data_IF_936133016936
#
_entry.id   IF_936133016936
#
_cell.length_a   1.000
_cell.length_b   1.000
_cell.length_c   1.000
_cell.angle_alpha   90.00
_cell.angle_beta   90.00
_cell.angle_gamma   90.00
#
_symmetry.space_group_name_H-M   'P 1'
#
loop_
_entity.id
_entity.type
_entity.pdbx_description
1 polymer ?
#
# COMPACT_ATOMS: atom_id res chain seq x y z
N UNK A 1 -16.47 7.72 -18.17
CA UNK A 1 -15.35 8.68 -18.76
C UNK A 1 -15.29 8.45 -20.19
N UNK A 2 -16.08 7.35 -20.88
CA UNK A 2 -15.92 7.20 -22.15
C UNK A 2 -14.68 7.20 -23.35
N UNK A 3 -14.32 8.05 -24.19
CA UNK A 3 -13.24 8.37 -24.87
C UNK A 3 -11.99 8.21 -23.94
N UNK A 4 -11.97 9.23 -22.89
CA UNK A 4 -10.85 9.55 -22.26
C UNK A 4 -10.28 8.59 -22.12
N UNK A 5 -10.52 7.19 -21.17
CA UNK A 5 -10.24 5.88 -21.02
C UNK A 5 -9.18 5.14 -21.95
N UNK A 6 -9.78 5.48 -23.33
CA UNK A 6 -9.04 5.49 -24.23
C UNK A 6 -7.44 5.70 -25.03
N UNK A 7 -7.58 7.10 -24.10
CA UNK A 7 -6.57 8.29 -24.45
C UNK A 7 -5.29 7.97 -24.03
N UNK A 8 -5.11 7.16 -23.06
CA UNK A 8 -4.05 6.86 -22.45
C UNK A 8 -3.21 5.61 -23.10
N UNK A 9 -3.89 4.54 -23.90
CA UNK A 9 -3.68 3.64 -23.92
C UNK A 9 -3.46 4.43 -25.82
N UNK A 10 -4.30 4.70 -26.60
CA UNK A 10 -3.80 5.05 -27.70
C UNK A 10 -2.04 6.19 -27.58
N UNK A 11 -1.85 7.12 -26.79
CA UNK A 11 -0.70 7.25 -26.61
C UNK A 11 0.71 6.57 -26.76
N UNK A 12 0.06 5.38 -25.49
CA UNK A 12 1.18 4.25 -25.44
C UNK A 12 1.53 3.26 -26.40
N UNK A 13 0.40 3.33 -27.18
CA UNK A 13 0.68 2.77 -28.98
C UNK A 13 1.51 3.40 -29.90
N UNK A 14 0.94 4.82 -29.75
CA UNK A 14 1.80 5.93 -30.59
C UNK A 14 2.92 5.71 -30.42
N UNK A 15 3.87 6.07 -28.94
CA UNK A 15 5.18 5.82 -28.75
C UNK A 15 5.94 4.83 -28.47
N UNK A 16 5.13 3.61 -28.69
CA UNK A 16 5.45 2.26 -28.53
C UNK A 16 5.67 1.93 -26.87
N UNK A 17 5.28 2.45 -26.40
CA UNK A 17 6.13 2.52 -24.49
C UNK A 17 4.89 1.05 -24.26
N UNK A 18 5.12 0.53 -23.22
CA UNK A 18 4.19 -0.62 -22.32
C UNK A 18 3.08 0.02 -21.72
N UNK A 19 1.61 -0.21 -21.91
CA UNK A 19 0.57 0.27 -21.09
C UNK A 19 -0.02 -0.60 -19.83
N UNK A 20 0.02 0.20 -18.62
CA UNK A 20 -0.86 -0.15 -17.81
C UNK A 20 -1.88 -0.03 -17.33
N UNK A 21 -2.72 -0.73 -17.43
CA UNK A 21 -4.04 -0.27 -17.69
C UNK A 21 -4.71 -0.36 -15.59
N UNK A 22 -4.25 0.32 -15.18
CA UNK A 22 -4.86 1.06 -13.78
C UNK A 22 -6.29 1.45 -13.58
N UNK A 23 -6.77 1.95 -14.54
CA UNK A 23 -8.46 2.23 -14.69
C UNK A 23 -8.96 0.56 -14.57
N UNK A 24 -8.78 -0.18 -15.63
CA UNK A 24 -9.32 -1.63 -15.82
C UNK A 24 -9.39 -2.36 -14.38
N UNK A 25 -7.92 -2.19 -13.58
CA UNK A 25 -7.71 -3.20 -12.63
C UNK A 25 -7.93 -2.64 -11.13
N UNK A 26 -7.96 -1.32 -11.09
CA UNK A 26 -8.99 -0.62 -9.84
C UNK A 26 -10.22 -0.67 -9.64
N UNK A 27 -10.62 -0.50 -11.20
CA UNK A 27 -12.40 -0.69 -11.28
C UNK A 27 -12.69 -1.87 -11.11
N UNK A 28 -12.22 -3.00 -11.26
CA UNK A 28 -12.58 -4.13 -11.02
C UNK A 28 -12.00 -4.95 -9.33
N UNK A 29 -11.28 -4.09 -8.68
CA UNK A 29 -10.67 -3.83 -7.37
C UNK A 29 -12.17 -3.33 -6.49
N UNK A 30 -12.30 -2.51 -6.66
CA UNK A 30 -13.66 -1.54 -6.80
C UNK A 30 -14.79 -2.18 -6.49
N UNK A 31 -15.26 -2.64 -7.73
CA UNK A 31 -16.56 -3.44 -7.80
C UNK A 31 -16.65 -4.47 -7.27
N UNK A 32 -15.42 -5.34 -7.58
CA UNK A 32 -15.82 -6.63 -7.00
C UNK A 32 -15.72 -6.42 -4.97
N UNK A 33 -15.24 -5.64 -4.46
CA UNK A 33 -15.71 -5.36 -3.01
C UNK A 33 -17.04 -4.83 -2.55
N UNK A 34 -17.14 -4.57 -4.11
CA UNK A 34 -18.88 -3.55 -3.47
C UNK A 34 -19.26 -2.47 -3.07
N UNK A 35 -19.85 -1.66 -2.49
CA UNK A 35 -20.25 -0.50 -2.34
C UNK A 35 -19.78 -0.38 -0.80
N UNK A 36 -20.09 -1.19 0.37
CA UNK A 36 -19.68 -1.17 1.69
C UNK A 36 -18.09 -1.17 1.85
N UNK A 37 -18.05 -2.36 1.00
CA UNK A 37 -16.36 -3.17 1.74
C UNK A 37 -15.68 -1.78 0.78
N UNK A 38 -15.26 -1.62 -0.05
CA UNK A 38 -14.65 -0.66 -0.66
C UNK A 38 -14.41 1.08 0.04
N UNK A 39 -15.43 1.39 0.93
CA UNK A 39 -14.94 2.50 1.99
C UNK A 39 -13.80 2.22 2.09
N UNK A 40 -13.32 0.85 2.81
CA UNK A 40 -11.99 0.74 3.33
C UNK A 40 -10.90 1.45 2.74
N UNK A 41 -10.95 1.51 0.97
CA UNK A 41 -9.96 1.91 0.05
C UNK A 41 -9.84 3.37 0.65
N UNK A 42 -10.79 4.17 0.83
CA UNK A 42 -10.87 5.42 0.63
C UNK A 42 -11.18 6.54 2.15
N UNK A 43 -10.94 7.71 1.94
CA UNK A 43 -10.75 8.70 3.14
C UNK A 43 -12.67 8.89 3.37
N UNK A 44 -12.92 7.73 4.75
CA UNK A 44 -13.68 7.58 5.68
C UNK A 44 -13.14 7.93 7.04
N UNK A 45 -13.32 9.26 7.44
CA UNK A 45 -13.23 9.30 8.39
C UNK A 45 -14.74 9.47 10.00
N UNK A 46 -14.77 9.05 10.78
CA UNK A 46 -15.90 9.53 11.76
C UNK A 46 -15.86 10.57 12.34
N UNK A 47 -16.95 11.35 12.81
CA UNK A 47 -17.09 12.55 13.30
C UNK A 47 -16.09 12.43 14.81
N UNK A 48 -15.61 13.70 14.61
CA UNK A 48 -14.70 13.67 16.20
C UNK A 48 -13.45 12.58 16.24
N UNK A 49 -13.30 11.99 15.38
CA UNK A 49 -12.41 11.19 15.30
C UNK A 49 -10.79 12.17 15.09
N UNK A 50 -10.65 12.78 14.43
CA UNK A 50 -9.68 13.98 13.82
C UNK A 50 -9.41 15.07 14.28
N UNK A 51 -8.81 15.87 15.00
CA UNK A 51 -8.80 17.04 15.08
C UNK A 51 -9.28 18.25 14.10
N UNK A 52 -8.27 17.84 12.76
CA UNK A 52 -8.25 18.40 11.19
C UNK A 52 -9.63 17.69 10.64
N UNK A 53 -10.43 17.01 11.13
CA UNK A 53 -11.91 16.58 10.47
C UNK A 53 -12.86 16.53 11.49
N UNK A 54 -13.48 17.75 12.29
CA UNK A 54 -14.19 17.46 13.98
C UNK A 54 -15.44 17.27 13.04
N UNK A 55 -15.75 16.98 11.68
CA UNK A 55 -17.39 17.08 11.32
C UNK A 55 -17.40 15.30 10.64
N UNK A 56 -16.27 14.74 10.34
CA UNK A 56 -15.68 13.60 9.95
C UNK A 56 -15.58 13.84 8.40
N UNK A 57 -15.29 13.15 7.42
CA UNK A 57 -15.20 12.82 6.30
C UNK A 57 -15.83 11.79 5.32
N UNK A 58 -16.84 12.05 4.78
CA UNK A 58 -17.00 11.05 3.53
C UNK A 58 -16.41 11.17 2.04
N UNK A 59 -15.25 10.44 1.73
CA UNK A 59 -14.82 10.90 0.45
C UNK A 59 -14.70 9.63 -0.11
N UNK A 60 -15.41 9.29 -1.30
CA UNK A 60 -15.04 8.41 -2.49
C UNK A 60 -14.26 8.37 -3.38
N UNK A 61 -12.73 9.89 -3.62
CA UNK A 61 -12.24 9.65 -4.42
C UNK A 61 -10.63 9.46 -4.20
N UNK A 62 -10.21 10.31 -2.86
CA UNK A 62 -8.85 10.08 -2.51
C UNK A 62 -8.75 8.63 -1.52
N UNK A 63 -7.65 8.09 -1.62
CA UNK A 63 -7.81 6.71 -1.33
C UNK A 63 -7.08 7.43 0.27
N UNK A 64 -7.02 6.45 1.39
CA UNK A 64 -6.68 6.38 2.64
C UNK A 64 -5.30 5.48 2.29
N UNK A 65 -4.27 5.57 3.21
CA UNK A 65 -2.96 4.96 3.76
C UNK A 65 -3.26 3.80 3.03
N UNK A 66 -4.06 2.82 3.40
CA UNK A 66 -4.22 1.29 3.15
C UNK A 66 -4.89 0.86 1.74
N UNK A 67 -5.96 1.96 1.36
CA UNK A 67 -6.14 1.77 0.16
C UNK A 67 -5.18 2.32 -1.02
N UNK A 68 -4.50 3.68 -0.96
CA UNK A 68 -2.97 3.55 -1.81
C UNK A 68 -1.90 2.73 -2.12
N UNK A 69 -1.84 1.70 -0.65
CA UNK A 69 -0.80 0.30 -0.69
C UNK A 69 -1.48 -0.48 -1.49
N UNK A 70 -2.44 -1.20 -1.42
CA UNK A 70 -3.38 -1.75 -1.88
C UNK A 70 -3.38 -1.28 -3.96
N UNK A 71 -3.18 -0.33 -4.07
CA UNK A 71 -3.13 0.28 -5.75
C UNK A 71 -1.97 0.46 -5.47
N UNK A 72 -1.37 0.42 -4.84
CA UNK A 72 0.11 0.44 -4.70
C UNK A 72 0.85 -0.67 -5.40
N UNK A 73 0.60 -1.34 -4.74
CA UNK A 73 0.69 -2.88 -4.88
C UNK A 73 0.18 -3.78 -6.26
N UNK A 74 -1.08 -3.42 -6.62
CA UNK A 74 -1.18 -3.94 -8.21
C UNK A 74 -0.73 -2.98 -8.58
N UNK A 75 -0.20 -2.44 -8.94
CA UNK A 75 0.50 -1.13 -10.25
C UNK A 75 2.10 -1.88 -10.39
N UNK A 76 2.47 -2.08 -9.31
CA UNK A 76 4.08 -2.82 -9.38
C UNK A 76 3.59 -4.25 -9.92
N UNK A 77 2.72 -5.03 -9.65
CA UNK A 77 2.01 -6.19 -10.16
C UNK A 77 2.16 -5.88 -11.78
N UNK A 78 1.59 -4.94 -12.41
CA UNK A 78 1.01 -4.79 -13.49
C UNK A 78 2.02 -4.48 -14.48
N UNK A 79 3.03 -3.40 -13.63
CA UNK A 79 4.42 -3.45 -13.81
C UNK A 79 5.17 -4.86 -14.47
N UNK A 80 5.37 -5.23 -13.21
CA UNK A 80 6.51 -6.61 -13.55
C UNK A 80 5.56 -7.66 -14.84
N UNK A 81 4.26 -7.18 -15.15
CA UNK A 81 3.95 -7.92 -15.94
C UNK A 81 4.41 -7.41 -17.28
N UNK A 82 3.79 -6.03 -17.28
CA UNK A 82 3.92 -5.31 -18.59
C UNK A 82 5.27 -4.91 -19.03
N UNK A 83 6.71 -5.44 -17.97
CA UNK A 83 7.71 -5.05 -18.33
C UNK A 83 8.55 -5.78 -17.30
N UNK A 84 8.68 -7.32 -18.35
CA UNK A 84 9.14 -8.66 -17.27
C UNK A 84 10.86 -8.08 -16.65
N UNK A 85 11.33 -7.25 -17.61
CA UNK A 85 13.03 -7.35 -17.32
C UNK A 85 13.03 -6.40 -15.30
N UNK A 86 11.75 -5.80 -15.24
CA UNK A 86 11.66 -5.16 -13.85
C UNK A 86 11.18 -6.09 -12.72
N UNK A 87 10.50 -7.23 -13.22
CA UNK A 87 9.82 -8.61 -12.11
C UNK A 87 11.18 -9.02 -11.32
N UNK A 88 12.20 -8.93 -11.23
CA UNK A 88 13.71 -9.21 -10.33
C UNK A 88 13.68 -7.70 -9.50
N UNK A 89 13.45 -6.82 -9.53
CA UNK A 89 13.36 -5.80 -8.99
C UNK A 89 12.12 -6.04 -7.78
N UNK A 90 10.99 -6.17 -7.83
CA UNK A 90 10.06 -6.11 -7.07
C UNK A 90 9.98 -6.79 -5.71
N UNK A 91 9.70 -5.82 -5.04
CA UNK A 91 9.62 -6.66 -3.07
C UNK A 91 8.10 -6.32 -2.69
N UNK A 92 7.91 -7.16 -2.25
CA UNK A 92 6.71 -7.21 -1.40
C UNK A 92 6.78 -7.20 -0.03
N UNK A 93 6.61 -6.28 0.83
CA UNK A 93 6.74 -6.27 2.28
C UNK A 93 5.49 -5.76 2.45
N UNK A 94 4.80 -6.73 4.07
CA UNK A 94 3.74 -6.64 4.63
C UNK A 94 3.41 -5.03 5.01
N UNK A 95 4.53 -4.82 5.95
CA UNK A 95 4.81 -3.19 6.44
C UNK A 95 6.03 -2.46 5.70
N UNK A 96 5.75 -1.30 6.10
CA UNK A 96 7.16 -0.45 5.57
C UNK A 96 7.71 0.65 7.02
N UNK A 97 8.14 0.82 7.77
CA UNK A 97 8.52 1.94 8.40
C UNK A 97 9.97 2.74 8.34
N UNK A 98 8.96 3.97 7.98
CA UNK A 98 9.99 5.45 7.45
C UNK A 98 9.14 6.97 7.94
N UNK A 99 10.56 7.56 8.52
CA UNK A 99 10.17 8.62 9.41
C UNK A 99 9.56 9.62 8.72
N UNK A 100 10.29 9.53 7.38
CA UNK A 100 9.75 11.00 6.00
C UNK A 100 8.24 10.68 6.00
N UNK A 101 7.66 9.42 6.22
CA UNK A 101 5.93 9.58 6.23
C UNK A 101 5.97 8.69 4.69
N UNK A 102 6.61 7.92 4.20
CA UNK A 102 7.17 7.52 2.79
C UNK A 102 6.50 5.71 3.24
N UNK A 103 6.21 5.76 4.37
CA UNK A 103 5.79 4.10 5.01
C UNK A 103 4.36 4.20 5.51
N UNK A 104 4.42 2.99 6.11
CA UNK A 104 2.98 2.72 7.12
C UNK A 104 3.38 3.50 8.19
N UNK A 105 4.05 3.27 8.82
CA UNK A 105 4.82 3.88 10.84
C UNK A 105 5.76 4.24 10.67
N UNK A 106 6.01 5.78 11.39
CA UNK A 106 6.85 6.71 11.71
C UNK A 106 8.26 5.52 12.47
N UNK A 107 7.83 4.70 13.47
CA UNK A 107 8.30 3.93 14.42
C UNK A 107 8.24 2.46 14.33
N UNK A 108 9.34 1.78 14.65
CA UNK A 108 9.54 0.09 14.59
C UNK A 108 8.63 -0.36 15.55
N UNK A 109 7.86 -0.05 16.50
CA UNK A 109 7.54 -0.40 17.87
C UNK A 109 5.65 -0.37 16.98
N UNK A 110 5.59 0.95 16.23
CA UNK A 110 3.83 0.59 15.70
C UNK A 110 4.09 -0.73 14.98
N UNK A 111 4.87 -0.98 14.09
CA UNK A 111 4.95 -1.97 12.59
C UNK A 111 4.75 -3.26 13.87
N UNK A 112 5.39 -3.43 14.74
CA UNK A 112 5.56 -4.83 15.64
C UNK A 112 4.29 -4.64 15.89
N UNK A 113 3.30 -3.74 16.72
CA UNK A 113 2.02 -3.55 17.30
C UNK A 113 1.19 -4.42 16.23
N UNK A 114 1.47 -4.11 14.99
CA UNK A 114 0.08 -4.06 14.27
C UNK A 114 0.73 -5.55 13.33
N UNK A 115 1.49 -6.11 13.93
CA UNK A 115 1.22 -7.98 13.30
C UNK A 115 0.22 -8.45 13.84
N UNK A 116 -0.42 -9.20 13.18
CA UNK A 116 -1.46 -10.17 13.63
C UNK A 116 -0.62 -11.22 15.07
N UNK A 117 -1.54 -11.73 16.16
CA UNK A 117 -0.80 -12.36 17.10
C UNK A 117 -1.00 -13.87 16.01
N UNK A 118 -0.10 -15.00 16.70
CA UNK A 118 -0.18 -16.03 17.06
C UNK A 118 -0.37 -16.62 15.43
N UNK A 119 0.45 -15.83 14.10
CA UNK A 119 0.12 -15.72 12.87
C UNK A 119 0.98 -16.68 12.39
N UNK A 120 0.45 -18.54 12.51
CA UNK A 120 1.07 -19.50 11.92
C UNK A 120 1.27 -19.54 10.72
N UNK A 121 2.27 -20.31 9.81
CA UNK A 121 2.37 -20.33 8.60
C UNK A 121 2.62 -19.29 7.41
N UNK A 122 2.73 -18.14 7.99
CA UNK A 122 2.60 -17.17 7.30
C UNK A 122 4.02 -16.08 8.27
N UNK A 123 4.92 -16.12 7.47
CA UNK A 123 5.57 -14.76 7.94
C UNK A 123 5.58 -13.44 7.60
N UNK A 124 4.90 -12.33 8.67
CA UNK A 124 5.18 -11.14 8.43
C UNK A 124 6.35 -10.49 8.20
N UNK A 125 7.10 -9.65 6.86
CA UNK A 125 7.56 -9.00 6.98
C UNK A 125 7.57 -7.54 6.67
N UNK A 126 8.66 -6.69 7.54
CA UNK A 126 8.56 -5.22 8.09
C UNK A 126 10.02 -4.80 7.24
N UNK A 127 9.63 -3.90 6.25
CA UNK A 127 10.92 -2.87 5.51
C UNK A 127 10.78 -2.28 6.59
N UNK A 128 12.32 -1.61 6.76
CA UNK A 128 12.48 -0.16 7.45
C UNK A 128 13.44 0.22 7.27
N UNK A 129 13.23 1.10 6.70
CA UNK A 129 13.59 2.64 5.50
C UNK A 129 14.92 3.16 6.17
N UNK A 130 15.86 3.45 5.48
CA UNK A 130 17.12 4.11 6.25
C UNK A 130 16.77 5.63 6.71
N UNK A 131 17.31 5.25 8.25
CA UNK A 131 17.35 6.09 9.04
C UNK A 131 17.74 5.60 10.71
N UNK A 132 17.97 6.52 11.93
CA UNK A 132 18.41 6.49 13.07
C UNK A 132 16.79 6.18 13.89
N UNK A 133 16.41 5.20 14.21
CA UNK A 133 15.32 4.98 15.12
C UNK A 133 15.92 4.26 16.65
N UNK A 134 15.39 5.84 17.81
CA UNK A 134 15.87 5.55 18.88
C UNK A 134 14.73 5.12 19.73
N UNK A 135 14.63 3.84 19.59
CA UNK A 135 13.17 3.53 20.26
C UNK A 135 13.74 1.97 21.08
N UNK A 136 13.10 1.48 22.40
CA UNK A 136 13.23 0.69 22.88
C UNK A 136 12.40 -0.45 22.24
N UNK A 137 12.54 -2.18 21.96
CA UNK A 137 11.69 -2.67 21.06
C UNK A 137 11.51 -3.81 21.97
N UNK A 138 10.12 -4.08 22.65
CA UNK A 138 9.32 -4.81 22.82
C UNK A 138 8.35 -6.02 21.51
N UNK A 139 9.45 -7.32 21.87
CA UNK A 139 8.18 -8.27 21.07
C UNK A 139 7.34 -8.90 22.16
N UNK A 140 6.18 -8.84 21.69
CA UNK A 140 5.87 -9.89 22.56
C UNK A 140 5.56 -11.14 22.14
N UNK A 141 5.70 -12.22 23.32
CA UNK A 141 5.53 -13.39 22.87
C UNK A 141 4.25 -14.39 21.67
N UNK A 142 3.57 -13.62 21.38
CA UNK A 142 2.35 -13.81 20.67
C UNK A 142 2.75 -13.04 18.89
N UNK A 143 3.76 -12.27 18.79
CA UNK A 143 4.33 -11.95 17.79
C UNK A 143 5.18 -13.15 16.71
N UNK A 144 4.92 -13.60 16.82
CA UNK A 144 5.51 -14.86 16.37
C UNK A 144 5.84 -14.90 14.19
N UNK A 145 6.71 -15.10 14.01
CA UNK A 145 6.87 -15.19 12.22
C UNK A 145 7.01 -13.80 12.02
N UNK A 146 8.17 -13.15 12.44
CA UNK A 146 8.59 -11.43 11.97
C UNK A 146 9.60 -11.72 11.62
N UNK A 147 9.65 -10.58 10.40
CA UNK A 147 11.40 -10.27 9.83
C UNK A 147 11.74 -8.86 9.67
N UNK A 148 12.56 -8.08 10.17
CA UNK A 148 12.58 -6.96 10.37
C UNK A 148 13.64 -7.16 9.28
N UNK A 149 13.32 -6.38 8.07
CA UNK A 149 14.41 -6.35 6.73
C UNK A 149 15.25 -4.88 6.61
N UNK A 150 15.99 -4.51 6.98
CA UNK A 150 16.95 -2.77 6.70
C UNK A 150 16.99 -2.62 5.18
N UNK A 151 16.73 -1.48 5.26
CA UNK A 151 16.84 -1.05 3.34
C UNK A 151 17.98 -1.59 3.11
N UNK A 152 18.11 -1.88 1.98
CA UNK A 152 19.80 -2.19 1.38
C UNK A 152 19.99 -0.67 0.35
N UNK A 153 21.12 -0.48 0.52
CA UNK A 153 21.52 0.32 -0.29
C UNK A 153 21.87 -0.37 -1.68
N UNK A 154 21.44 0.40 -2.84
CA UNK A 154 21.55 -0.07 -4.30
C UNK A 154 22.50 -0.40 -5.41
#
# INVERSE_FOLDING_TARGET
>A
HGAYLDSPRNVASELNVPFVDMNGITRELVEGMGPVESKKLFMWIPANEFAACPKGREDNTHLNIHGGRIVAGLAVDAIAKAVPQLAAYVRHYDFVVAKDGSGDFFTVQEAINAVPDFRKNVRTTILVRKGVYKEKLVIPECKINVSLIGQEEP
#
